data_IF_672959910541
#
_entry.id   IF_672959910541
#
_cell.length_a   1.000
_cell.length_b   1.000
_cell.length_c   1.000
_cell.angle_alpha   90.00
_cell.angle_beta   90.00
_cell.angle_gamma   90.00
#
_symmetry.space_group_name_H-M   'P 1'
#
loop_
_entity.id
_entity.type
_entity.pdbx_description
1 polymer ?
#
# COMPACT_ATOMS: atom_id res chain seq x y z
N UNK A 1 -13.62 0.45 5.69
CA UNK A 1 -12.81 1.79 5.75
C UNK A 1 -13.72 2.69 4.68
N UNK A 2 -14.59 4.18 5.50
CA UNK A 2 -15.50 4.98 4.53
C UNK A 2 -14.79 5.67 3.59
N UNK A 3 -15.04 6.92 3.20
CA UNK A 3 -14.62 8.32 2.78
C UNK A 3 -14.67 9.36 3.89
N UNK A 4 -13.89 10.36 4.03
CA UNK A 4 -13.98 11.37 4.96
C UNK A 4 -14.71 12.72 4.21
N UNK A 5 -15.64 13.12 4.76
CA UNK A 5 -15.63 15.00 4.49
C UNK A 5 -14.66 15.64 4.70
N UNK A 6 -14.24 16.35 3.50
CA UNK A 6 -12.98 17.30 3.29
C UNK A 6 -13.37 18.74 4.10
N UNK A 7 -14.71 18.71 4.68
CA UNK A 7 -15.16 20.11 5.05
C UNK A 7 -15.33 20.18 6.71
N UNK A 8 -14.85 18.78 7.12
CA UNK A 8 -14.54 18.31 8.34
C UNK A 8 -13.17 18.48 9.10
N UNK A 9 -12.45 18.63 10.01
CA UNK A 9 -11.72 17.68 10.53
C UNK A 9 -11.27 16.45 10.56
N UNK A 10 -9.67 15.88 9.58
CA UNK A 10 -9.76 14.74 9.60
C UNK A 10 -9.04 14.00 10.36
N UNK A 11 -8.96 12.83 10.62
CA UNK A 11 -8.67 12.14 11.51
C UNK A 11 -7.14 11.75 11.74
N UNK A 12 -6.48 12.46 12.55
CA UNK A 12 -5.26 12.07 12.45
C UNK A 12 -4.89 10.65 12.38
N UNK A 13 -3.35 10.24 11.46
CA UNK A 13 -3.23 8.70 11.02
C UNK A 13 -4.12 8.44 9.74
N UNK A 14 -4.89 9.00 8.94
CA UNK A 14 -5.64 8.88 8.32
C UNK A 14 -4.77 7.96 7.17
N UNK A 15 -5.30 7.12 6.67
CA UNK A 15 -5.22 6.28 5.36
C UNK A 15 -5.91 6.61 3.85
N UNK A 16 -5.26 6.86 3.14
CA UNK A 16 -5.92 6.46 1.73
C UNK A 16 -5.08 5.27 0.97
N UNK A 17 -6.22 4.36 0.44
CA UNK A 17 -5.99 3.14 0.07
C UNK A 17 -6.14 3.51 -1.54
N UNK A 18 -5.61 2.76 -2.88
CA UNK A 18 -5.37 2.95 -3.81
C UNK A 18 -5.12 1.45 -4.47
N UNK A 19 -6.53 0.91 -5.10
CA UNK A 19 -6.09 -0.65 -5.59
C UNK A 19 -6.63 -0.38 -7.21
N UNK A 20 -6.18 -0.63 -8.03
CA UNK A 20 -6.38 -1.22 -9.57
C UNK A 20 -6.39 -2.34 -9.03
N UNK A 21 -8.11 -2.95 -9.33
CA UNK A 21 -8.58 -4.10 -9.35
C UNK A 21 -9.42 -4.27 -10.84
N UNK A 22 -9.42 -4.70 -11.37
CA UNK A 22 -10.46 -4.79 -12.63
C UNK A 22 -10.95 -6.16 -12.22
N UNK A 23 -11.63 -6.38 -12.09
CA UNK A 23 -12.70 -7.52 -11.54
C UNK A 23 -13.56 -8.48 -13.22
N UNK A 24 -13.19 -7.68 -13.77
CA UNK A 24 -13.68 -7.93 -15.30
C UNK A 24 -12.95 -8.54 -16.31
N UNK A 25 -11.83 -8.41 -16.21
CA UNK A 25 -10.17 -8.63 -17.04
C UNK A 25 -9.50 -9.53 -15.85
N UNK A 26 -10.07 -9.69 -14.67
CA UNK A 26 -9.18 -11.11 -13.75
C UNK A 26 -7.18 -10.59 -13.34
N UNK A 27 -7.09 -8.65 -14.18
CA UNK A 27 -5.97 -8.58 -13.80
C UNK A 27 -5.79 -7.96 -12.26
N UNK A 28 -5.53 -8.51 -11.70
CA UNK A 28 -4.68 -7.58 -10.15
C UNK A 28 -3.42 -7.07 -10.62
N UNK A 29 -3.91 -6.19 -10.77
CA UNK A 29 -2.31 -5.19 -11.36
C UNK A 29 -2.07 -4.62 -9.68
N UNK A 30 -2.15 -4.19 -8.90
CA UNK A 30 -1.54 -3.73 -7.66
C UNK A 30 -2.38 -3.16 -6.66
N UNK A 31 -2.07 -2.94 -5.59
CA UNK A 31 -2.29 -1.88 -4.29
C UNK A 31 -1.35 -1.04 -3.67
N UNK A 32 -1.90 0.25 -3.35
CA UNK A 32 -0.94 0.86 -2.81
C UNK A 32 -1.75 1.75 -1.46
N UNK A 33 -1.01 2.30 -0.31
CA UNK A 33 -1.79 3.18 0.39
C UNK A 33 -0.79 3.97 1.27
N UNK A 34 -1.28 5.61 1.06
CA UNK A 34 -0.31 6.41 2.06
C UNK A 34 -1.04 6.58 3.12
N UNK A 35 0.12 7.06 4.31
CA UNK A 35 0.17 7.27 5.42
C UNK A 35 0.61 8.35 6.18
N UNK A 36 0.56 9.45 6.31
CA UNK A 36 1.75 10.08 6.35
C UNK A 36 2.28 10.53 5.18
N UNK A 37 3.88 10.92 5.42
CA UNK A 37 4.64 10.76 4.37
C UNK A 37 5.10 9.30 3.52
N UNK A 38 4.34 8.70 4.05
CA UNK A 38 4.99 7.04 3.79
C UNK A 38 3.71 6.54 2.56
N UNK A 39 4.30 6.21 1.70
CA UNK A 39 3.80 5.41 0.27
C UNK A 39 4.15 4.18 0.29
N UNK A 40 3.38 3.12 0.38
CA UNK A 40 3.43 1.71 0.03
C UNK A 40 2.50 1.27 -0.92
N UNK A 41 3.80 0.33 -1.76
CA UNK A 41 2.79 0.04 -3.14
C UNK A 41 3.07 -1.22 -3.28
N UNK A 42 2.75 -2.40 -3.78
CA UNK A 42 2.58 -3.55 -3.85
C UNK A 42 2.30 -4.13 -5.31
N UNK A 43 3.13 -4.14 -6.18
CA UNK A 43 2.68 -4.86 -7.89
C UNK A 43 2.69 -6.29 -7.40
N UNK A 44 1.53 -6.34 -8.19
CA UNK A 44 1.35 -7.85 -8.43
C UNK A 44 1.14 -8.34 -10.19
N UNK A 45 1.03 -7.13 -10.57
CA UNK A 45 2.00 -7.44 -12.33
C UNK A 45 3.28 -7.86 -12.51
N UNK A 46 4.31 -7.78 -11.53
CA UNK A 46 5.68 -8.06 -11.56
C UNK A 46 5.40 -9.39 -11.23
N UNK A 47 6.65 -10.23 -12.00
CA UNK A 47 7.14 -11.64 -11.60
C UNK A 47 8.67 -11.49 -10.85
N UNK A 48 8.54 -11.83 -9.39
CA UNK A 48 7.69 -11.96 -8.46
C UNK A 48 7.50 -10.46 -8.11
N UNK A 49 6.24 -10.64 -7.75
CA UNK A 49 5.21 -9.66 -6.66
C UNK A 49 6.60 -9.09 -6.41
N UNK A 50 6.24 -7.53 -6.14
CA UNK A 50 7.19 -6.25 -5.28
C UNK A 50 6.82 -5.71 -5.46
N UNK A 51 7.38 -4.91 -4.19
CA UNK A 51 6.69 -3.85 -2.72
C UNK A 51 8.12 -3.28 -2.31
N UNK A 52 7.46 -1.77 -2.51
CA UNK A 52 8.26 -0.41 -2.65
C UNK A 52 7.42 0.33 -1.59
N UNK A 53 8.69 1.15 -0.90
CA UNK A 53 7.95 1.99 0.19
C UNK A 53 9.08 3.16 -0.24
N UNK A 54 8.41 4.82 -0.08
CA UNK A 54 8.71 5.65 -0.81
C UNK A 54 8.27 6.78 0.50
N UNK A 55 9.17 7.89 0.62
CA UNK A 55 8.90 8.60 1.30
C UNK A 55 8.45 10.16 0.48
N UNK A 56 7.22 10.11 0.59
CA UNK A 56 6.58 11.46 -0.49
C UNK A 56 7.12 12.89 -0.39
N UNK A 57 7.11 13.13 1.08
CA UNK A 57 7.52 14.44 1.47
C UNK A 57 9.16 14.67 0.58
N UNK A 58 9.99 13.75 1.25
CA UNK A 58 11.42 13.73 0.60
C UNK A 58 12.01 13.49 -0.93
N UNK A 59 10.84 12.64 -1.15
CA UNK A 59 10.79 11.78 -2.58
C UNK A 59 9.46 11.62 -3.50
N UNK A 60 9.12 13.13 -3.56
CA UNK A 60 7.68 13.46 -4.27
C UNK A 60 7.42 12.61 -5.59
N UNK A 61 8.67 12.05 -6.29
CA UNK A 61 8.78 11.62 -7.75
C UNK A 61 9.40 9.84 -7.30
N UNK A 62 8.95 9.43 -6.26
CA UNK A 62 9.31 8.22 -5.93
C UNK A 62 10.45 7.21 -6.65
N UNK A 63 11.50 8.25 -6.82
CA UNK A 63 12.97 7.40 -7.40
C UNK A 63 14.12 6.49 -6.52
N UNK A 64 13.51 6.69 -5.52
CA UNK A 64 14.68 6.12 -4.23
C UNK A 64 13.40 4.79 -3.40
N UNK A 65 13.08 3.82 -3.97
CA UNK A 65 12.68 2.71 -2.84
C UNK A 65 13.40 2.06 -1.58
N UNK A 66 12.72 2.53 -0.42
CA UNK A 66 13.28 2.11 0.60
C UNK A 66 13.19 0.80 0.95
N UNK A 67 12.20 0.00 0.53
CA UNK A 67 11.79 -1.28 0.83
C UNK A 67 13.28 -2.26 0.98
N UNK A 68 14.54 -2.08 0.76
CA UNK A 68 15.41 -3.43 0.40
C UNK A 68 15.78 -3.18 1.47
N UNK A 69 15.73 -1.50 2.29
CA UNK A 69 16.48 -1.22 3.29
C UNK A 69 15.79 -1.25 4.99
N UNK A 70 14.38 -1.70 4.80
CA UNK A 70 13.70 -2.00 5.56
C UNK A 70 14.22 -3.11 6.84
N UNK A 71 14.00 -3.14 7.78
CA UNK A 71 14.19 -3.91 9.04
C UNK A 71 12.75 -4.85 8.66
N UNK A 72 13.26 -5.87 9.30
CA UNK A 72 11.93 -7.16 8.98
C UNK A 72 10.88 -6.36 9.99
N UNK A 73 10.96 -6.18 11.10
CA UNK A 73 9.79 -5.21 12.27
C UNK A 73 8.55 -3.98 11.20
N UNK A 74 10.03 -2.92 10.85
CA UNK A 74 9.47 -2.03 10.01
C UNK A 74 8.52 -2.56 8.33
N UNK A 75 8.71 -3.37 8.04
CA UNK A 75 8.60 -4.53 6.68
C UNK A 75 6.76 -4.93 7.23
N UNK A 76 6.68 -5.64 8.43
CA UNK A 76 6.02 -6.46 9.15
C UNK A 76 4.78 -4.92 9.60
N UNK A 77 5.32 -3.47 10.37
CA UNK A 77 4.11 -3.04 10.39
C UNK A 77 3.64 -1.70 9.37
N UNK A 78 4.12 -1.84 8.14
CA UNK A 78 3.90 -1.59 7.11
C UNK A 78 2.52 -2.33 6.88
N UNK A 79 2.66 -3.63 6.56
CA UNK A 79 1.89 -4.35 5.56
C UNK A 79 0.64 -4.53 6.98
N UNK A 80 0.78 -4.32 8.14
CA UNK A 80 -0.26 -4.46 9.18
C UNK A 80 -1.38 -3.64 8.85
N UNK A 81 -0.83 -2.63 8.51
CA UNK A 81 -2.03 -1.26 7.78
C UNK A 81 -2.97 -1.52 6.87
N UNK A 82 -2.62 -3.22 5.92
CA UNK A 82 -3.53 -3.95 4.97
C UNK A 82 -4.36 -4.17 5.65
N UNK A 83 -4.25 -4.83 6.72
CA UNK A 83 -5.36 -5.25 7.65
C UNK A 83 -6.93 -5.04 7.71
N UNK A 84 -6.80 -3.72 7.72
CA UNK A 84 -8.05 -2.96 8.54
C UNK A 84 -8.89 -2.51 6.79
N UNK A 85 -8.37 -2.94 6.14
CA UNK A 85 -9.18 -2.70 4.66
C UNK A 85 -9.24 -4.07 3.75
N UNK A 86 -10.34 -5.10 3.78
CA UNK A 86 -10.77 -6.09 3.27
C UNK A 86 -10.67 -6.22 1.83
N UNK A 87 -10.58 -5.20 1.07
CA UNK A 87 -10.00 -5.77 -0.60
C UNK A 87 -8.76 -5.90 -0.57
N UNK A 88 -8.40 -5.24 0.43
CA UNK A 88 -6.89 -4.91 0.43
C UNK A 88 -5.87 -6.14 1.24
N UNK A 89 -6.62 -6.52 1.79
CA UNK A 89 -5.96 -8.16 1.99
C UNK A 89 -6.27 -9.38 1.59
N UNK A 90 -7.29 -9.21 0.71
CA UNK A 90 -7.43 -10.06 -0.71
C UNK A 90 -6.21 -10.04 -1.74
N UNK A 91 -5.98 -8.87 -2.10
CA UNK A 91 -5.15 -8.69 -2.77
C UNK A 91 -3.75 -8.67 -2.41
N UNK A 92 -3.50 -8.49 -1.15
CA UNK A 92 -2.18 -8.73 -0.59
C UNK A 92 -1.99 -10.25 -0.62
N UNK A 93 -2.91 -11.53 0.23
CA UNK A 93 -3.21 -12.61 0.34
C UNK A 93 -2.94 -13.29 -1.29
N UNK A 94 -3.69 -13.20 -2.42
CA UNK A 94 -3.16 -13.20 -3.80
C UNK A 94 -1.52 -13.10 -4.12
N UNK A 95 -0.86 -12.42 -3.46
CA UNK A 95 0.60 -12.14 -4.33
C UNK A 95 1.56 -12.91 -3.44
N UNK A 96 1.03 -14.19 -2.91
CA UNK A 96 1.78 -15.41 -2.51
C UNK A 96 2.98 -14.82 -1.60
N UNK A 97 3.44 -13.07 -1.32
CA UNK A 97 4.14 -13.17 -0.34
C UNK A 97 4.01 -13.74 0.78
N UNK A 98 4.70 -14.87 1.31
CA UNK A 98 4.76 -15.17 2.79
C UNK A 98 5.15 -14.25 3.99
N UNK A 99 4.39 -14.03 4.98
CA UNK A 99 4.75 -13.42 5.93
C UNK A 99 6.02 -13.71 6.50
#
# INVERSE_FOLDING_TARGET
>A
MEGASLLSNLPEGRRIFIANNNETSLYRVGMSYIKGNLHYMLRLNSFPPDEEVYDIQTDPYEKKNLWPGLSLEEKREIRRQLDECGLCYDLYAASGIKL
#
